data_IF_224663973349
#
_entry.id   IF_224663973349
#
_cell.length_a   1.000
_cell.length_b   1.000
_cell.length_c   1.000
_cell.angle_alpha   90.00
_cell.angle_beta   90.00
_cell.angle_gamma   90.00
#
_symmetry.space_group_name_H-M   'P 1'
#
loop_
_entity.id
_entity.type
_entity.pdbx_description
1 polymer ?
#
# COMPACT_ATOMS: atom_id res chain seq x y z
N UNK A 1 15.65 15.35 -7.77
CA UNK A 1 14.29 15.88 -8.16
C UNK A 1 13.59 14.84 -7.35
N UNK A 2 12.81 15.16 -6.71
CA UNK A 2 11.56 14.38 -5.88
C UNK A 2 10.22 15.17 -7.10
N UNK A 3 9.78 13.58 -7.71
CA UNK A 3 8.53 13.95 -8.32
C UNK A 3 7.43 13.38 -7.02
N UNK A 4 6.89 14.77 -6.47
CA UNK A 4 5.21 14.34 -6.21
C UNK A 4 4.16 13.75 -7.32
N UNK A 5 4.05 12.79 -7.46
CA UNK A 5 2.64 12.57 -8.35
C UNK A 5 1.35 13.05 -7.25
N UNK A 6 0.89 13.96 -7.68
CA UNK A 6 -0.76 14.22 -7.27
C UNK A 6 -1.45 13.41 -7.96
N UNK A 7 -1.63 12.42 -7.27
CA UNK A 7 -3.14 11.16 -7.85
C UNK A 7 -4.30 11.98 -7.45
N UNK A 8 -4.74 12.92 -8.52
CA UNK A 8 -6.13 13.39 -7.81
C UNK A 8 -7.27 12.30 -8.68
N UNK A 9 -7.94 11.66 -7.74
CA UNK A 9 -8.86 10.78 -8.08
C UNK A 9 -9.85 11.68 -8.37
N UNK A 10 -10.04 11.84 -10.18
CA UNK A 10 -11.62 12.79 -10.37
C UNK A 10 -12.34 11.25 -9.97
N UNK A 11 -13.48 11.75 -9.28
CA UNK A 11 -14.44 10.72 -9.37
C UNK A 11 -15.27 11.71 -10.57
N UNK A 12 -15.49 10.91 -11.80
CA UNK A 12 -16.12 11.37 -12.82
C UNK A 12 -17.43 9.99 -12.55
N UNK A 13 -18.09 11.02 -11.92
CA UNK A 13 -19.54 10.49 -11.56
C UNK A 13 -20.36 11.06 -13.10
N UNK A 14 -20.39 10.01 -14.34
CA UNK A 14 -20.55 10.00 -15.38
C UNK A 14 -22.63 9.13 -15.31
N UNK A 15 -23.01 10.36 -15.11
CA UNK A 15 -24.70 9.96 -15.13
C UNK A 15 -24.85 8.79 -16.51
N UNK A 16 -25.10 7.55 -15.82
CA UNK A 16 -25.66 6.65 -16.83
C UNK A 16 -27.19 6.41 -16.40
N UNK A 17 -28.35 6.37 -17.23
CA UNK A 17 -29.42 6.62 -16.83
C UNK A 17 -30.13 5.22 -16.73
N UNK A 18 -30.15 4.86 -15.78
CA UNK A 18 -30.63 3.67 -15.17
C UNK A 18 -31.61 2.67 -14.12
N UNK A 19 -32.68 2.40 -15.04
CA UNK A 19 -33.93 2.28 -13.69
C UNK A 19 -33.37 1.18 -12.51
N UNK A 20 -33.95 1.24 -11.28
CA UNK A 20 -34.27 0.12 -10.50
C UNK A 20 -33.32 -0.62 -9.98
N UNK A 21 -31.86 -0.94 -10.12
CA UNK A 21 -31.17 -1.51 -10.23
C UNK A 21 -29.79 -0.96 -9.24
N UNK A 22 -30.21 0.09 -8.88
CA UNK A 22 -28.93 1.05 -8.28
C UNK A 22 -28.25 0.61 -7.53
N UNK A 23 -29.11 -0.21 -6.02
CA UNK A 23 -28.42 -0.69 -4.86
C UNK A 23 -27.10 -1.62 -5.06
N UNK A 24 -27.58 -2.78 -5.88
CA UNK A 24 -26.78 -4.32 -5.86
C UNK A 24 -25.48 -3.29 -7.13
N UNK A 25 -26.01 -2.61 -7.95
CA UNK A 25 -24.62 -2.30 -8.82
C UNK A 25 -23.43 -1.67 -7.41
N UNK A 26 -24.21 -0.83 -6.64
CA UNK A 26 -23.17 0.39 -5.99
C UNK A 26 -22.99 -0.63 -4.60
N UNK A 27 -23.14 -1.85 -3.96
CA UNK A 27 -22.43 -2.28 -3.41
C UNK A 27 -21.34 -3.19 -3.96
N UNK A 28 -21.34 -4.09 -5.21
CA UNK A 28 -20.52 -4.50 -6.36
C UNK A 28 -19.70 -3.48 -6.48
N UNK A 29 -19.87 -2.32 -6.29
CA UNK A 29 -18.97 -1.16 -7.15
C UNK A 29 -17.58 -0.96 -5.66
N UNK A 30 -18.46 -0.96 -4.57
CA UNK A 30 -17.80 -1.21 -3.07
C UNK A 30 -16.83 -2.32 -3.23
N UNK A 31 -17.58 -3.48 -3.24
CA UNK A 31 -17.02 -4.74 -3.13
C UNK A 31 -15.59 -5.09 -3.91
N UNK A 32 -15.84 -4.54 -5.19
CA UNK A 32 -14.49 -4.28 -6.36
C UNK A 32 -13.57 -3.46 -5.81
N UNK A 33 -13.52 -2.40 -5.12
CA UNK A 33 -12.93 -1.48 -4.46
C UNK A 33 -11.87 -2.23 -3.28
N UNK A 34 -13.13 -2.76 -2.20
CA UNK A 34 -12.38 -3.24 -0.93
C UNK A 34 -11.19 -4.07 -1.53
N UNK A 35 -12.02 -4.95 -2.30
CA UNK A 35 -11.13 -6.26 -2.95
C UNK A 35 -9.90 -5.58 -3.89
N UNK A 36 -9.71 -4.28 -4.19
CA UNK A 36 -8.67 -4.31 -5.13
C UNK A 36 -7.52 -3.37 -3.91
N UNK A 37 -8.32 -2.71 -2.71
CA UNK A 37 -7.13 -2.13 -1.55
C UNK A 37 -6.87 -3.27 -0.83
N UNK A 38 -7.39 -4.27 -0.86
CA UNK A 38 -6.61 -5.42 0.09
C UNK A 38 -5.60 -6.26 -0.93
N UNK A 39 -5.88 -6.23 -1.98
CA UNK A 39 -4.84 -7.03 -2.60
C UNK A 39 -3.39 -6.01 -2.93
N UNK A 40 -3.84 -4.77 -2.47
CA UNK A 40 -2.76 -4.05 -2.73
C UNK A 40 -1.92 -3.70 -1.12
N UNK A 41 -2.79 -3.86 0.08
CA UNK A 41 -1.89 -4.70 1.17
C UNK A 41 -0.89 -5.25 1.45
N UNK A 42 -2.14 -6.80 0.37
CA UNK A 42 -1.15 -7.61 0.44
C UNK A 42 0.59 -7.37 -0.33
N UNK A 43 0.05 -6.64 -1.22
CA UNK A 43 1.43 -6.33 -2.17
C UNK A 43 2.68 -5.33 -1.22
N UNK A 44 1.91 -4.33 -0.14
CA UNK A 44 2.87 -3.85 0.47
C UNK A 44 3.97 -4.64 1.38
N UNK A 45 2.92 -5.49 1.96
CA UNK A 45 3.18 -6.61 2.91
C UNK A 45 4.50 -7.28 2.15
N UNK A 46 4.34 -7.69 1.30
CA UNK A 46 5.62 -8.57 0.58
C UNK A 46 6.42 -7.36 0.27
N UNK A 47 6.49 -5.89 0.15
CA UNK A 47 7.41 -5.36 0.25
C UNK A 47 8.62 -5.34 1.22
N UNK A 48 7.48 -5.20 2.27
CA UNK A 48 7.71 -5.31 3.49
C UNK A 48 9.01 -6.73 3.56
N UNK A 49 8.32 -7.56 3.98
CA UNK A 49 8.92 -8.59 3.94
C UNK A 49 9.98 -8.93 3.36
N UNK A 50 10.39 -8.85 1.52
CA UNK A 50 11.22 -8.57 0.62
C UNK A 50 12.66 -7.80 1.00
N UNK A 51 12.09 -6.43 1.80
CA UNK A 51 13.45 -5.44 2.27
C UNK A 51 13.84 -6.09 3.73
N UNK A 52 13.27 -6.82 4.55
CA UNK A 52 13.37 -7.32 5.83
C UNK A 52 14.40 -8.42 5.75
N UNK A 53 14.68 -8.89 4.61
CA UNK A 53 15.21 -10.24 3.95
C UNK A 53 16.40 -9.91 3.60
N UNK A 54 16.38 -8.36 2.93
CA UNK A 54 17.42 -7.67 1.89
C UNK A 54 18.21 -7.46 3.31
N UNK A 55 18.03 -6.79 4.30
CA UNK A 55 18.58 -6.36 5.54
C UNK A 55 19.64 -7.55 6.05
N UNK A 56 18.61 -8.22 6.64
CA UNK A 56 18.97 -9.93 7.44
C UNK A 56 20.62 -10.04 6.57
N UNK A 57 20.12 -10.05 5.33
CA UNK A 57 21.87 -10.67 4.11
C UNK A 57 22.71 -9.65 3.97
N UNK A 58 22.13 -8.21 4.31
CA UNK A 58 23.68 -7.00 4.21
C UNK A 58 23.65 -6.89 5.69
N UNK A 59 23.20 -7.00 6.83
CA UNK A 59 23.93 -7.35 8.31
C UNK A 59 24.34 -8.27 8.78
N UNK A 60 24.30 -9.64 7.80
CA UNK A 60 25.55 -10.79 7.94
C UNK A 60 26.65 -9.99 6.82
N UNK A 61 26.75 -9.53 5.91
CA UNK A 61 28.07 -9.21 5.35
C UNK A 61 28.74 -8.08 5.71
N UNK A 62 28.24 -7.36 6.46
CA UNK A 62 28.73 -6.04 7.42
C UNK A 62 30.05 -6.92 8.14
N UNK A 63 29.85 -8.21 8.81
CA UNK A 63 30.64 -8.37 9.55
C UNK A 63 31.86 -9.36 8.85
N UNK A 64 31.71 -9.47 7.53
CA UNK A 64 32.32 -10.33 6.84
C UNK A 64 33.21 -9.09 5.50
N UNK A 65 32.96 -7.29 5.71
CA UNK A 65 33.38 -6.92 5.18
C UNK A 65 34.73 -6.17 5.58
N UNK A 66 35.80 -6.47 4.86
CA UNK A 66 37.24 -6.25 5.35
C UNK A 66 37.52 -4.62 5.27
N UNK A 67 36.93 -3.73 4.81
CA UNK A 67 37.31 -2.68 5.14
C UNK A 67 36.03 -1.33 5.57
N UNK A 68 36.71 -0.38 6.12
CA UNK A 68 35.57 0.74 6.86
C UNK A 68 34.62 1.58 5.33
N UNK A 69 35.09 1.49 4.67
CA UNK A 69 34.21 2.26 3.78
C UNK A 69 33.16 1.13 2.63
N UNK A 70 33.87 -0.35 2.62
CA UNK A 70 32.33 -0.98 2.49
C UNK A 70 31.27 -1.00 3.69
N UNK A 71 31.75 -1.40 4.83
CA UNK A 71 31.05 -1.09 5.87
C UNK A 71 29.93 -0.08 5.79
N UNK A 72 30.55 1.04 5.40
CA UNK A 72 29.67 2.15 5.53
C UNK A 72 28.44 2.60 3.94
N UNK A 73 29.16 2.01 3.22
CA UNK A 73 28.01 1.45 1.95
C UNK A 73 26.96 0.59 2.04
N UNK A 74 27.53 -0.52 2.97
CA UNK A 74 26.14 -1.60 2.83
C UNK A 74 25.61 -0.85 4.09
N UNK A 75 25.70 -0.17 5.35
CA UNK A 75 25.26 0.78 6.21
C UNK A 75 24.13 1.58 5.31
N UNK A 76 24.61 2.06 4.27
CA UNK A 76 23.88 3.24 3.44
C UNK A 76 22.88 2.40 2.55
N UNK A 77 23.20 1.50 2.28
CA UNK A 77 22.23 0.41 1.78
C UNK A 77 21.54 0.05 2.57
N UNK A 78 21.65 -0.82 3.67
CA UNK A 78 20.34 -0.82 4.46
C UNK A 78 19.45 0.04 4.81
N UNK A 79 20.36 1.69 5.66
CA UNK A 79 19.22 2.74 5.72
C UNK A 79 18.32 2.90 4.52
N UNK A 80 18.81 2.76 3.12
CA UNK A 80 17.80 3.00 1.96
C UNK A 80 16.52 1.85 1.62
N UNK A 81 17.17 0.52 2.23
CA UNK A 81 15.96 -0.25 2.49
C UNK A 81 14.67 -0.47 3.62
N UNK A 82 15.48 -0.07 4.82
CA UNK A 82 14.81 1.05 5.95
C UNK A 82 13.81 2.23 5.52
N UNK A 83 14.26 3.01 4.25
CA UNK A 83 13.32 4.80 4.21
C UNK A 83 12.09 3.45 3.07
N UNK A 84 12.12 2.49 2.26
CA UNK A 84 11.53 1.55 1.71
C UNK A 84 10.49 0.99 2.60
N UNK A 85 11.10 0.60 3.76
CA UNK A 85 9.77 -0.18 4.69
C UNK A 85 8.62 0.95 5.14
N UNK A 86 9.37 1.85 5.68
CA UNK A 86 8.78 3.24 6.12
C UNK A 86 7.50 3.49 5.07
N UNK A 87 8.30 3.75 4.19
CA UNK A 87 7.00 4.05 2.99
C UNK A 87 6.07 2.69 2.88
N UNK A 88 5.95 1.88 2.56
CA UNK A 88 5.26 1.23 2.66
C UNK A 88 4.32 0.40 3.98
N UNK A 89 5.00 0.85 4.97
CA UNK A 89 3.88 0.93 6.35
C UNK A 89 3.46 2.31 6.58
N UNK A 90 3.35 2.92 6.08
CA UNK A 90 2.56 4.55 5.86
C UNK A 90 1.72 3.94 4.59
N UNK A 91 1.84 3.39 3.18
CA UNK A 91 0.70 3.24 2.58
C UNK A 91 -0.22 1.98 3.14
N UNK A 92 0.31 0.99 3.81
CA UNK A 92 -0.97 0.30 4.89
C UNK A 92 -1.67 1.27 6.03
N UNK A 93 -1.15 2.01 6.25
CA UNK A 93 -2.08 2.69 7.33
C UNK A 93 -3.01 3.44 6.64
N UNK A 94 -2.88 4.36 5.28
CA UNK A 94 -3.59 5.04 4.55
C UNK A 94 -4.87 3.52 3.76
N UNK A 95 -4.01 2.50 3.68
CA UNK A 95 -5.08 1.75 3.17
C UNK A 95 -6.36 0.82 4.20
N UNK A 96 -5.43 0.85 5.61
CA UNK A 96 -6.42 0.65 6.47
C UNK A 96 -7.33 1.54 6.75
N UNK A 97 -6.92 2.87 7.04
CA UNK A 97 -8.25 4.00 7.02
C UNK A 97 -8.89 4.11 5.78
N UNK A 98 -8.78 4.23 4.59
CA UNK A 98 -9.95 3.86 3.59
C UNK A 98 -10.73 2.37 3.43
N UNK A 99 -10.04 1.27 3.61
CA UNK A 99 -10.99 -0.46 4.13
C UNK A 99 -11.93 0.25 5.05
N UNK A 100 -11.70 1.24 5.97
CA UNK A 100 -12.83 1.17 7.03
C UNK A 100 -13.77 2.00 6.58
N UNK A 101 -13.63 2.86 6.09
CA UNK A 101 -14.60 3.98 5.44
C UNK A 101 -15.64 2.82 4.38
N UNK A 102 -14.41 2.01 3.58
CA UNK A 102 -15.61 1.11 2.55
C UNK A 102 -16.54 0.43 3.17
N UNK A 103 -15.93 -0.51 4.16
CA UNK A 103 -16.87 -1.39 4.77
C UNK A 103 -17.91 -0.44 5.82
N UNK A 104 -17.52 0.49 6.38
CA UNK A 104 -19.03 1.40 6.98
C UNK A 104 -19.86 1.44 5.78
N UNK A 105 -19.50 1.89 4.70
CA UNK A 105 -20.30 2.63 3.77
C UNK A 105 -21.00 0.99 3.13
N UNK A 106 -20.50 -0.30 3.22
CA UNK A 106 -21.38 -1.46 2.80
C UNK A 106 -22.06 -1.57 3.73
N UNK A 107 -21.58 -1.94 5.07
CA UNK A 107 -22.36 -2.07 5.96
C UNK A 107 -23.65 -0.86 6.32
N UNK A 108 -23.70 0.09 5.98
CA UNK A 108 -24.67 1.35 6.16
C UNK A 108 -25.82 0.78 4.79
N UNK A 109 -25.49 0.88 3.68
CA UNK A 109 -26.11 0.06 2.77
C UNK A 109 -26.89 -1.23 3.31
N UNK A 110 -26.31 -2.57 3.52
CA UNK A 110 -26.66 -3.55 3.49
C UNK A 110 -27.85 -4.20 4.60
N UNK A 111 -27.43 -2.59 5.69
CA UNK A 111 -28.31 -2.78 6.61
C UNK A 111 -29.66 -1.64 6.49
N UNK A 112 -29.86 -1.43 5.35
CA UNK A 112 -31.17 -0.61 5.37
C UNK A 112 -32.17 -1.99 4.53
#
# INVERSE_FOLDING_TARGET
MRYILPIIIFLAVGCGNGNGENGEQTIKDLERAITAIEDRQQAEYKIIEDQERMINIMEGNIDKANSEGMKDKIRNDINEKRVIIRDAEVNLRNQEKVLGELYAKRDSIMNK
#
